data_IF_012241161057
#
_entry.id   IF_012241161057
#
_cell.length_a   1.000
_cell.length_b   1.000
_cell.length_c   1.000
_cell.angle_alpha   90.00
_cell.angle_beta   90.00
_cell.angle_gamma   90.00
#
_symmetry.space_group_name_H-M   'P 1'
#
loop_
_entity.id
_entity.type
_entity.pdbx_description
1 polymer ?
#
# COMPACT_ATOMS: atom_id res chain seq x y z
N UNK A 1 55.77 61.42 -3.96
CA UNK A 1 54.67 61.14 -3.23
C UNK A 1 54.11 60.46 -4.51
N UNK A 2 53.66 59.38 -4.23
CA UNK A 2 52.71 58.33 -4.99
C UNK A 2 51.98 57.14 -4.69
N UNK A 3 51.27 57.43 -3.86
CA UNK A 3 50.85 55.68 -3.19
C UNK A 3 49.52 55.83 -3.82
N UNK A 4 49.64 54.57 -4.60
CA UNK A 4 48.39 53.46 -5.41
C UNK A 4 47.90 52.90 -4.51
N UNK A 5 46.71 52.77 -4.12
CA UNK A 5 45.89 52.34 -2.93
C UNK A 5 45.14 51.05 -4.11
N UNK A 6 45.47 49.90 -4.03
CA UNK A 6 44.75 48.38 -4.62
C UNK A 6 43.40 48.12 -3.56
N UNK A 7 42.44 48.46 -4.15
CA UNK A 7 41.32 48.15 -3.54
C UNK A 7 40.88 47.08 -3.77
N UNK A 8 41.04 45.87 -2.70
CA UNK A 8 40.41 44.64 -3.29
C UNK A 8 39.18 44.24 -2.65
N UNK A 9 38.38 44.31 -4.08
CA UNK A 9 37.07 43.75 -3.61
C UNK A 9 37.11 42.31 -3.08
N UNK A 10 36.71 42.35 -2.03
CA UNK A 10 36.07 41.11 -1.53
C UNK A 10 34.77 40.51 -1.48
N UNK A 11 34.33 40.06 -2.78
CA UNK A 11 33.17 39.54 -3.09
C UNK A 11 33.16 38.19 -2.32
N UNK A 12 32.23 38.37 -1.19
CA UNK A 12 31.61 37.80 -0.03
C UNK A 12 30.91 36.95 -0.75
N UNK A 13 31.23 35.43 -1.59
CA UNK A 13 29.95 34.47 -1.62
C UNK A 13 29.21 34.42 -0.53
N UNK A 14 28.03 34.36 -0.50
CA UNK A 14 27.11 34.07 0.94
C UNK A 14 26.38 33.26 0.76
N UNK A 15 27.36 31.66 0.58
CA UNK A 15 26.51 30.55 0.37
C UNK A 15 25.38 30.25 1.58
N UNK A 16 24.42 30.52 0.99
CA UNK A 16 22.98 30.54 1.38
C UNK A 16 22.61 29.01 1.58
N UNK A 17 22.93 27.93 2.96
CA UNK A 17 22.76 26.60 3.15
C UNK A 17 21.31 26.83 3.39
N UNK A 18 20.63 26.29 2.11
CA UNK A 18 18.84 25.85 2.41
C UNK A 18 19.46 24.76 3.61
N UNK A 19 18.68 25.01 4.37
CA UNK A 19 18.63 23.28 5.01
C UNK A 19 17.39 22.63 4.03
N UNK A 20 18.10 21.31 3.81
CA UNK A 20 17.51 20.52 3.42
C UNK A 20 16.15 19.99 4.36
N UNK A 21 15.17 20.15 3.56
CA UNK A 21 14.00 19.82 4.23
C UNK A 21 13.61 18.35 4.67
N UNK A 22 12.97 17.95 5.91
CA UNK A 22 12.84 16.13 6.38
C UNK A 22 11.52 16.05 6.44
N UNK A 23 11.38 14.94 5.85
CA UNK A 23 10.12 14.14 4.91
C UNK A 23 9.41 13.11 5.99
N UNK A 24 8.63 13.31 6.94
CA UNK A 24 8.60 12.26 7.87
C UNK A 24 7.33 10.99 7.52
N UNK A 25 7.87 9.60 6.91
CA UNK A 25 7.25 9.16 6.35
C UNK A 25 6.43 7.82 7.61
N UNK A 26 5.58 7.88 7.50
CA UNK A 26 5.04 6.62 8.47
C UNK A 26 5.77 5.00 8.54
N UNK A 27 5.74 4.82 9.54
CA UNK A 27 6.08 3.15 9.38
C UNK A 27 5.43 2.57 10.43
N UNK A 28 4.71 1.43 9.93
CA UNK A 28 3.77 0.41 10.92
C UNK A 28 4.94 -0.30 11.82
N UNK A 29 4.32 -0.36 13.21
CA UNK A 29 5.01 -0.86 14.15
C UNK A 29 5.17 -2.80 13.91
N UNK A 30 4.74 -3.22 12.65
CA UNK A 30 4.62 -4.25 12.83
C UNK A 30 6.07 -5.02 12.15
N UNK A 31 6.00 -6.38 12.05
CA UNK A 31 7.15 -6.61 10.65
C UNK A 31 7.06 -6.36 9.31
N UNK A 32 7.72 -6.04 8.60
CA UNK A 32 7.46 -5.31 7.57
C UNK A 32 7.98 -6.35 6.41
N UNK A 33 6.98 -6.37 5.58
CA UNK A 33 7.07 -7.02 3.91
C UNK A 33 7.73 -6.82 3.10
N UNK A 34 7.57 -7.75 1.81
CA UNK A 34 8.26 -7.14 0.59
C UNK A 34 7.19 -6.10 -0.17
N UNK A 35 6.06 -6.03 0.01
CA UNK A 35 5.38 -4.33 -0.12
C UNK A 35 5.44 -3.70 0.40
N UNK A 36 6.11 -3.74 1.78
CA UNK A 36 6.44 -2.29 3.07
C UNK A 36 8.10 -1.65 1.87
N UNK A 37 8.55 -2.60 1.93
CA UNK A 37 9.99 -2.66 1.47
C UNK A 37 9.78 -2.14 0.00
N UNK A 38 9.57 -2.00 -0.80
CA UNK A 38 9.01 -1.65 -2.02
C UNK A 38 8.65 -0.43 -2.82
N UNK A 39 7.73 0.13 -1.77
CA UNK A 39 6.88 1.31 -1.40
C UNK A 39 8.06 2.42 -0.66
N UNK A 40 9.14 2.00 0.17
CA UNK A 40 10.05 2.28 0.31
C UNK A 40 11.02 3.17 -0.30
N UNK A 41 11.12 1.92 -1.04
CA UNK A 41 12.35 2.08 -2.01
C UNK A 41 11.63 2.87 -3.71
N UNK A 42 10.90 2.57 -3.93
CA UNK A 42 9.72 3.61 -4.65
C UNK A 42 9.77 4.75 -4.36
N UNK A 43 9.39 5.18 -3.43
CA UNK A 43 9.26 6.40 -2.73
C UNK A 43 10.58 7.31 -2.83
N UNK A 44 11.78 6.95 -2.30
CA UNK A 44 13.33 7.06 -2.63
C UNK A 44 13.23 7.14 -4.22
N UNK A 45 13.24 6.24 -5.04
CA UNK A 45 13.42 6.42 -6.57
C UNK A 45 12.92 7.43 -7.33
N UNK A 46 11.12 7.47 -6.39
CA UNK A 46 10.79 8.73 -7.61
C UNK A 46 11.04 10.26 -6.92
N UNK A 47 11.83 10.43 -5.32
CA UNK A 47 11.98 11.87 -5.20
C UNK A 47 13.68 12.39 -5.97
N UNK A 48 14.26 11.13 -6.38
CA UNK A 48 15.13 11.11 -6.96
C UNK A 48 14.93 11.48 -8.11
N UNK A 49 14.13 11.01 -9.41
CA UNK A 49 13.94 10.94 -10.54
C UNK A 49 13.09 12.23 -11.12
N UNK A 50 12.23 12.45 -9.50
CA UNK A 50 11.62 14.01 -9.60
C UNK A 50 12.93 15.56 -9.25
N UNK A 51 14.37 15.53 -9.11
CA UNK A 51 15.33 15.63 -8.49
C UNK A 51 14.54 16.72 -7.18
N UNK A 52 14.49 15.96 -6.63
CA UNK A 52 13.67 16.61 -5.08
C UNK A 52 14.58 16.35 -4.02
N UNK A 53 14.89 17.42 -3.65
CA UNK A 53 16.06 17.26 -2.21
C UNK A 53 15.01 17.01 -1.08
N UNK A 54 15.43 16.06 -0.29
CA UNK A 54 14.33 16.07 0.71
C UNK A 54 15.04 14.88 1.59
N UNK A 55 15.37 14.79 3.32
CA UNK A 55 16.00 13.90 4.40
C UNK A 55 14.51 13.17 4.20
N UNK A 56 14.43 12.03 3.52
CA UNK A 56 13.54 10.68 4.50
C UNK A 56 13.62 10.38 5.84
N UNK A 57 12.45 10.61 6.82
CA UNK A 57 13.12 9.85 8.37
C UNK A 57 11.36 9.24 8.49
N UNK A 58 11.59 8.11 9.21
CA UNK A 58 10.47 7.08 9.20
C UNK A 58 10.13 6.95 10.72
N UNK A 59 9.01 7.25 10.84
CA UNK A 59 8.45 7.94 12.50
C UNK A 59 7.25 6.28 12.66
N UNK A 60 7.60 6.23 13.39
CA UNK A 60 6.49 5.18 13.82
C UNK A 60 5.02 5.37 14.10
N UNK A 61 4.01 5.10 13.67
CA UNK A 61 2.58 5.31 14.17
C UNK A 61 1.77 4.32 14.58
N UNK A 62 0.48 4.90 14.72
CA UNK A 62 -0.39 3.59 14.98
C UNK A 62 -0.51 2.84 14.55
N UNK A 63 -1.08 1.22 14.15
CA UNK A 63 -1.02 0.07 13.57
C UNK A 63 -2.79 0.43 12.70
N UNK A 64 -3.38 1.82 13.31
CA UNK A 64 -4.99 1.60 12.60
C UNK A 64 -4.43 2.66 11.53
N UNK A 65 -4.82 2.73 10.08
CA UNK A 65 -4.56 3.14 9.15
C UNK A 65 -5.35 4.29 9.45
N UNK A 66 -6.93 4.57 10.12
CA UNK A 66 -7.46 5.93 10.25
C UNK A 66 -6.84 6.52 11.13
N UNK A 67 -6.32 6.68 11.54
CA UNK A 67 -5.23 6.98 12.91
C UNK A 67 -4.08 7.61 12.23
N UNK A 68 -3.37 6.67 11.09
CA UNK A 68 -2.30 7.52 10.60
C UNK A 68 -2.88 8.44 9.54
N UNK A 69 -3.96 8.42 9.00
CA UNK A 69 -4.62 9.04 7.82
C UNK A 69 -4.91 10.75 8.60
N UNK A 70 -5.21 10.07 9.85
CA UNK A 70 -5.69 11.57 10.57
C UNK A 70 -4.13 12.36 11.47
N UNK A 71 -3.56 11.62 11.20
CA UNK A 71 -1.99 12.53 11.64
C UNK A 71 -1.43 13.12 10.43
N UNK A 72 -1.59 12.53 9.08
CA UNK A 72 -0.96 13.41 8.05
C UNK A 72 -1.89 14.41 7.87
N UNK A 73 -3.57 14.61 8.05
CA UNK A 73 -4.91 15.43 8.60
C UNK A 73 -3.82 16.77 8.99
N UNK A 74 -3.81 16.30 10.15
CA UNK A 74 -2.83 17.59 11.13
C UNK A 74 -1.50 17.84 10.79
N UNK A 75 -0.79 17.38 9.83
CA UNK A 75 0.70 17.38 10.16
C UNK A 75 1.63 16.85 11.26
N UNK A 76 1.00 15.55 11.51
CA UNK A 76 2.15 15.03 12.51
C UNK A 76 3.42 13.94 11.82
N UNK A 77 2.58 13.78 10.47
CA UNK A 77 3.09 12.52 9.32
C UNK A 77 2.87 13.49 7.91
N UNK A 78 4.25 13.36 7.39
CA UNK A 78 4.17 13.68 6.31
C UNK A 78 3.45 13.09 4.83
N UNK A 79 3.98 11.16 5.07
CA UNK A 79 3.88 10.76 3.99
C UNK A 79 2.93 9.55 4.40
N UNK A 80 2.00 8.99 4.18
CA UNK A 80 1.52 7.28 4.38
C UNK A 80 1.04 6.85 3.10
N UNK A 81 0.52 5.56 2.91
CA UNK A 81 0.28 4.88 1.87
C UNK A 81 -0.83 3.92 1.99
N UNK A 82 -1.89 3.80 1.51
CA UNK A 82 -3.14 3.30 1.42
C UNK A 82 -3.63 2.98 0.25
N UNK A 83 -5.06 2.00 0.24
CA UNK A 83 -5.53 1.67 -0.68
C UNK A 83 -6.37 3.41 -0.52
N UNK A 84 -6.85 3.45 -1.98
CA UNK A 84 -7.28 4.89 -2.07
C UNK A 84 -8.84 4.71 -1.79
N UNK A 85 -9.50 5.37 -1.27
CA UNK A 85 -10.55 5.59 -1.55
C UNK A 85 -11.41 7.33 -1.02
N UNK A 86 -12.68 7.82 -1.46
CA UNK A 86 -13.12 9.27 -1.57
C UNK A 86 -12.89 9.91 0.26
N UNK A 87 -13.33 8.96 1.28
CA UNK A 87 -13.00 9.48 2.55
C UNK A 87 -11.43 9.83 2.76
N UNK A 88 -10.37 9.09 2.31
CA UNK A 88 -9.01 9.01 2.26
C UNK A 88 -8.62 10.37 2.06
N UNK A 89 -8.89 10.43 0.05
CA UNK A 89 -8.31 11.48 -0.49
C UNK A 89 -9.10 12.96 -0.12
N UNK A 90 -10.31 13.01 1.02
CA UNK A 90 -10.38 13.70 1.65
C UNK A 90 -9.47 14.64 2.95
N UNK A 91 -8.64 13.41 2.92
CA UNK A 91 -7.53 13.68 4.43
C UNK A 91 -6.49 14.11 4.05
N UNK A 92 -6.46 13.81 3.06
CA UNK A 92 -4.94 13.80 2.36
C UNK A 92 -4.45 14.28 0.55
N UNK A 93 -3.64 14.34 0.21
CA UNK A 93 -3.18 14.71 -1.34
C UNK A 93 -2.94 13.31 -1.71
N UNK A 94 -3.76 12.59 -2.44
CA UNK A 94 -3.35 11.27 -2.72
C UNK A 94 -2.92 11.60 -3.66
N UNK A 95 -1.89 10.87 -4.74
CA UNK A 95 -1.01 11.00 -5.92
C UNK A 95 -2.00 9.73 -6.55
N UNK A 96 -2.41 10.10 -7.42
CA UNK A 96 -3.19 9.22 -8.29
C UNK A 96 -2.72 8.45 -9.22
N UNK A 97 -1.40 7.42 -8.85
CA UNK A 97 -0.63 6.16 -9.02
C UNK A 97 -0.39 5.20 -8.83
N UNK A 98 -1.24 4.04 -9.23
CA UNK A 98 -1.56 3.04 -8.83
C UNK A 98 -0.05 2.06 -8.36
N UNK A 99 0.29 2.01 -7.25
CA UNK A 99 1.52 1.27 -7.21
C UNK A 99 1.89 -0.04 -7.54
N UNK A 100 0.62 -0.28 -7.50
CA UNK A 100 0.60 -1.87 -7.33
C UNK A 100 0.41 -2.53 -9.03
N UNK A 101 0.03 -1.55 -10.40
CA UNK A 101 -0.56 -2.15 -11.16
C UNK A 101 -1.57 -3.33 -11.15
N UNK A 102 -2.62 -2.95 -10.24
CA UNK A 102 -3.70 -3.84 -10.85
C UNK A 102 -3.55 -4.97 -9.40
N UNK A 103 -3.20 -5.27 -9.35
CA UNK A 103 -2.38 -6.68 -8.43
C UNK A 103 -3.17 -6.12 -7.00
N UNK A 104 -2.96 -4.83 -6.43
CA UNK A 104 -3.79 -4.74 -5.43
C UNK A 104 -5.47 -5.02 -4.65
N UNK A 105 -6.37 -4.82 -6.09
CA UNK A 105 -8.17 -5.34 -6.06
C UNK A 105 -7.66 -6.92 -6.53
N UNK A 106 -6.75 -7.76 -6.55
CA UNK A 106 -6.65 -9.26 -6.53
C UNK A 106 -6.80 -9.70 -5.53
N UNK A 107 -7.62 -10.63 -5.06
CA UNK A 107 -7.34 -10.55 -3.67
C UNK A 107 -7.50 -12.40 -3.85
N UNK A 108 -6.35 -13.20 -3.35
CA UNK A 108 -6.56 -14.56 -2.44
C UNK A 108 -7.03 -14.75 -1.22
N UNK A 109 -7.56 -15.97 -1.65
CA UNK A 109 -8.35 -16.37 -0.11
C UNK A 109 -7.36 -17.16 1.18
N UNK A 110 -7.18 -16.47 1.96
CA UNK A 110 -6.45 -17.20 3.55
C UNK A 110 -7.33 -18.62 3.63
N UNK A 111 -7.15 -19.20 4.22
CA UNK A 111 -8.03 -19.98 4.67
C UNK A 111 -7.68 -20.90 5.31
N UNK A 112 -8.19 -22.22 6.50
CA UNK A 112 -8.15 -23.24 6.99
C UNK A 112 -7.37 -24.03 6.00
N UNK A 113 -6.34 -25.09 6.28
CA UNK A 113 -6.26 -25.95 5.22
C UNK A 113 -7.54 -27.06 5.03
N UNK A 114 -8.29 -27.58 6.43
CA UNK A 114 -8.93 -28.36 6.63
C UNK A 114 -10.36 -28.02 5.60
N UNK A 115 -10.29 -26.83 4.98
CA UNK A 115 -11.55 -26.22 4.96
C UNK A 115 -10.96 -26.43 3.09
N UNK A 116 -10.57 -26.61 2.65
CA UNK A 116 -10.02 -26.78 1.28
C UNK A 116 -11.18 -27.28 0.47
N UNK A 117 -11.53 -28.78 0.81
CA UNK A 117 -13.19 -29.12 -0.12
C UNK A 117 -14.17 -28.47 -0.19
N UNK A 118 -14.70 -27.55 1.06
CA UNK A 118 -15.36 -26.46 1.19
C UNK A 118 -15.77 -25.79 0.37
N UNK A 119 -14.18 -25.33 0.27
CA UNK A 119 -13.75 -23.95 -0.92
C UNK A 119 -13.98 -24.54 -2.12
N UNK A 120 -13.32 -25.68 -2.50
CA UNK A 120 -13.65 -26.45 -3.85
C UNK A 120 -14.90 -26.00 -4.83
N UNK A 121 -16.02 -26.38 -4.24
CA UNK A 121 -17.30 -25.84 -4.17
C UNK A 121 -17.69 -24.92 -4.45
N UNK A 122 -17.17 -23.59 -4.01
CA UNK A 122 -17.56 -22.67 -3.98
C UNK A 122 -16.88 -21.84 -5.50
N UNK A 123 -17.94 -21.62 -6.59
CA UNK A 123 -17.83 -20.94 -7.68
C UNK A 123 -18.75 -19.66 -7.83
N UNK A 124 -19.09 -19.17 -7.07
CA UNK A 124 -20.30 -18.25 -7.35
C UNK A 124 -20.51 -17.17 -6.06
N UNK A 125 -20.38 -15.54 -5.99
CA UNK A 125 -20.26 -15.01 -5.02
C UNK A 125 -21.35 -15.31 -3.81
N UNK A 126 -22.67 -16.31 -4.83
CA UNK A 126 -24.18 -16.05 -4.19
C UNK A 126 -23.02 -17.14 -2.84
N UNK A 127 -22.71 -18.80 -3.50
CA UNK A 127 -21.68 -19.67 -2.30
C UNK A 127 -20.86 -18.93 -1.30
N UNK A 128 -20.71 -17.82 -1.72
CA UNK A 128 -19.27 -17.42 -0.60
C UNK A 128 -20.03 -15.90 0.25
N UNK A 129 -20.75 -15.76 0.06
CA UNK A 129 -21.71 -15.23 0.76
C UNK A 129 -21.98 -15.93 2.32
N UNK A 130 -22.77 -17.47 1.80
CA UNK A 130 -22.48 -18.14 2.97
C UNK A 130 -21.63 -18.31 4.11
N UNK A 131 -20.19 -17.81 3.51
CA UNK A 131 -19.07 -17.78 4.74
C UNK A 131 -18.40 -16.48 4.93
N UNK A 132 -18.13 -16.44 6.45
CA UNK A 132 -17.60 -15.26 6.72
C UNK A 132 -16.12 -14.84 6.34
N UNK A 133 -16.02 -13.42 6.30
CA UNK A 133 -14.22 -12.85 5.93
C UNK A 133 -14.01 -12.39 6.70
N UNK A 134 -12.69 -12.21 7.01
CA UNK A 134 -12.38 -11.10 8.15
C UNK A 134 -11.29 -10.31 7.80
N UNK A 135 -11.78 -8.97 8.04
CA UNK A 135 -10.57 -7.76 7.43
C UNK A 135 -10.44 -6.75 8.61
N UNK A 136 -9.05 -5.81 8.20
CA UNK A 136 -9.04 -4.77 9.02
C UNK A 136 -10.39 -3.99 9.54
N UNK A 137 -10.78 -3.59 10.34
CA UNK A 137 -12.16 -2.59 10.75
C UNK A 137 -11.74 -1.21 10.27
N UNK A 138 -10.80 -0.48 9.56
CA UNK A 138 -10.79 0.77 9.03
C UNK A 138 -10.14 0.39 7.63
N UNK A 139 -9.86 -1.11 7.03
CA UNK A 139 -9.43 -1.07 5.39
C UNK A 139 -10.65 -1.16 5.06
N UNK A 140 -10.20 -0.42 3.83
CA UNK A 140 -11.66 -0.26 2.99
C UNK A 140 -12.13 -1.41 2.06
N UNK A 141 -11.46 -2.07 2.03
CA UNK A 141 -12.15 -4.03 2.15
C UNK A 141 -13.16 -4.39 2.55
N UNK A 142 -13.06 -3.94 3.73
CA UNK A 142 -14.16 -4.32 4.70
C UNK A 142 -15.74 -3.44 3.94
N UNK A 143 -15.45 -2.63 3.72
CA UNK A 143 -16.92 -1.72 3.12
C UNK A 143 -16.88 -2.39 1.80
N UNK A 144 -15.95 -2.63 0.75
CA UNK A 144 -15.95 -3.53 0.26
C UNK A 144 -16.52 -4.57 0.15
N UNK A 145 -16.48 -5.24 0.93
CA UNK A 145 -16.79 -7.02 1.12
C UNK A 145 -18.36 -6.99 0.86
N UNK A 146 -18.51 -5.93 2.23
CA UNK A 146 -19.89 -5.76 2.97
C UNK A 146 -21.17 -5.33 2.04
N UNK A 147 -20.93 -4.23 0.62
CA UNK A 147 -21.23 -3.74 -0.12
C UNK A 147 -21.63 -4.81 -1.29
N UNK A 148 -21.07 -5.97 -1.43
CA UNK A 148 -21.49 -7.23 -1.91
C UNK A 148 -21.91 -8.32 -1.47
N UNK A 149 -22.93 -7.92 -0.20
CA UNK A 149 -23.30 -8.82 0.20
C UNK A 149 -22.29 -10.15 0.80
N UNK A 150 -21.19 -9.90 1.24
CA UNK A 150 -20.12 -10.97 1.49
C UNK A 150 -20.29 -10.80 3.57
N UNK A 151 -20.42 -11.54 4.45
CA UNK A 151 -20.29 -11.82 5.74
C UNK A 151 -19.33 -10.68 6.23
N UNK A 152 -18.73 -10.16 6.77
CA UNK A 152 -17.07 -10.01 7.01
C UNK A 152 -17.18 -9.46 8.40
N UNK A 153 -16.22 -10.09 9.41
CA UNK A 153 -16.20 -9.53 10.56
C UNK A 153 -14.58 -8.78 10.74
N UNK A 154 -14.78 -7.65 11.25
CA UNK A 154 -14.37 -6.24 11.33
C UNK A 154 -13.37 -6.80 12.24
N UNK A 155 -12.12 -7.02 12.52
CA UNK A 155 -10.90 -6.49 13.54
C UNK A 155 -9.76 -5.55 13.62
N UNK A 156 -9.68 -5.40 14.70
CA UNK A 156 -7.99 -3.85 14.80
C UNK A 156 -7.33 -4.64 15.07
N UNK A 157 -7.02 -5.89 15.48
CA UNK A 157 -5.49 -6.64 16.19
C UNK A 157 -4.71 -7.49 14.74
N UNK A 158 -4.65 -6.75 14.04
CA UNK A 158 -4.15 -7.76 12.66
C UNK A 158 -3.62 -9.16 12.82
N UNK A 159 -2.63 -9.98 14.13
CA UNK A 159 -2.08 -11.09 14.39
C UNK A 159 -3.30 -11.91 14.43
N UNK A 160 -4.52 -11.79 15.22
CA UNK A 160 -5.51 -12.33 15.87
C UNK A 160 -6.48 -12.72 14.67
N UNK A 161 -6.25 -11.86 13.10
CA UNK A 161 -6.89 -12.45 11.99
C UNK A 161 -6.64 -13.49 11.24
N UNK A 162 -5.27 -13.76 11.57
CA UNK A 162 -4.64 -15.09 10.94
C UNK A 162 -4.91 -15.91 11.64
N UNK A 163 -4.70 -15.90 13.04
CA UNK A 163 -5.07 -16.86 14.25
C UNK A 163 -6.49 -17.30 14.32
N UNK A 164 -7.34 -16.39 13.87
CA UNK A 164 -8.80 -16.92 13.52
C UNK A 164 -9.69 -17.80 13.15
N UNK A 165 -8.48 -17.33 11.39
CA UNK A 165 -8.42 -18.49 10.21
C UNK A 165 -8.05 -19.80 10.39
N UNK A 166 -7.12 -19.68 10.90
CA UNK A 166 -5.97 -21.01 10.76
C UNK A 166 -6.75 -21.57 12.29
N UNK A 167 -7.66 -21.47 13.34
CA UNK A 167 -8.60 -21.95 14.15
C UNK A 167 -9.31 -22.39 13.82
N UNK A 168 -10.03 -22.16 12.32
CA UNK A 168 -11.28 -22.38 11.55
C UNK A 168 -12.52 -21.79 11.95
N UNK A 169 -12.30 -20.52 12.94
CA UNK A 169 -13.40 -19.82 13.77
C UNK A 169 -13.91 -18.54 12.78
N UNK A 170 -13.38 -18.20 11.40
CA UNK A 170 -13.60 -17.62 10.27
C UNK A 170 -13.26 -18.30 9.29
N UNK A 171 -13.87 -18.74 8.61
CA UNK A 171 -13.93 -19.21 7.00
C UNK A 171 -12.74 -18.66 6.00
N UNK A 172 -12.27 -17.18 6.31
CA UNK A 172 -11.56 -16.88 5.10
C UNK A 172 -10.49 -15.58 5.44
N UNK A 173 -9.65 -15.17 4.88
CA UNK A 173 -9.02 -13.67 4.93
C UNK A 173 -8.74 -13.21 3.58
N UNK A 174 -9.38 -12.46 2.82
CA UNK A 174 -9.35 -12.00 1.55
C UNK A 174 -7.65 -10.98 1.46
N UNK A 175 -6.32 -11.16 0.98
CA UNK A 175 -5.43 -10.36 0.79
C UNK A 175 -4.94 -10.28 -0.72
N UNK A 176 -4.02 -9.23 -0.82
CA UNK A 176 -3.87 -8.93 -1.82
C UNK A 176 -2.65 -10.14 -2.64
N UNK A 177 -2.69 -10.55 -3.53
CA UNK A 177 -1.89 -10.78 -4.47
C UNK A 177 -0.23 -10.69 -4.21
N UNK A 178 -0.71 -8.91 -3.95
CA UNK A 178 0.96 -8.32 -3.41
C UNK A 178 1.68 -8.85 -2.08
N UNK A 179 0.21 -8.95 -0.97
CA UNK A 179 0.94 -9.43 0.33
C UNK A 179 1.08 -10.92 0.65
N UNK A 180 -0.27 -11.70 0.29
CA UNK A 180 -0.86 -12.68 0.44
C UNK A 180 0.23 -14.13 0.81
N UNK A 181 1.22 -14.00 -0.18
CA UNK A 181 2.74 -14.80 -0.06
C UNK A 181 3.24 -14.45 0.90
N UNK A 182 4.07 -13.24 0.93
CA UNK A 182 5.07 -12.85 2.07
C UNK A 182 4.03 -13.08 3.35
N UNK A 183 3.08 -12.58 3.72
CA UNK A 183 2.14 -12.59 5.06
C UNK A 183 1.77 -14.11 5.49
N UNK A 184 1.66 -15.22 4.50
CA UNK A 184 1.78 -16.38 4.75
C UNK A 184 2.96 -16.76 5.37
N UNK A 185 3.94 -16.65 4.91
CA UNK A 185 5.39 -17.03 5.08
C UNK A 185 5.98 -16.34 6.40
N UNK A 186 5.16 -15.67 7.04
CA UNK A 186 5.53 -15.22 8.12
C UNK A 186 4.65 -15.52 9.44
N UNK A 187 3.43 -16.49 8.72
CA UNK A 187 2.30 -16.83 10.40
C UNK A 187 3.46 -18.00 11.02
N UNK A 188 4.26 -18.76 10.00
CA UNK A 188 4.55 -20.35 10.48
C UNK A 188 3.91 -21.43 10.65
N UNK A 189 2.52 -21.00 10.50
CA UNK A 189 1.62 -22.12 10.33
C UNK A 189 1.10 -22.47 9.27
N UNK A 190 1.04 -24.06 9.71
CA UNK A 190 0.70 -25.15 8.67
C UNK A 190 -0.89 -24.96 8.28
N UNK A 191 -1.86 -24.83 9.42
CA UNK A 191 -2.61 -24.54 9.34
C UNK A 191 -3.64 -23.43 8.51
N UNK A 192 -2.94 -22.67 7.62
CA UNK A 192 -3.06 -21.37 7.07
C UNK A 192 -2.62 -22.01 5.52
N UNK A 193 -3.53 -21.91 4.29
CA UNK A 193 -3.18 -21.65 3.33
C UNK A 193 -3.40 -20.98 2.08
N UNK A 194 -3.21 -21.00 1.04
CA UNK A 194 -3.96 -19.87 0.32
C UNK A 194 -4.62 -21.02 -0.58
N UNK A 195 -6.01 -20.78 -0.91
CA UNK A 195 -7.22 -21.10 -1.66
C UNK A 195 -6.90 -21.41 -3.38
N UNK A 196 -6.20 -22.27 -3.35
CA UNK A 196 -6.00 -22.56 -5.09
C UNK A 196 -7.11 -22.62 -6.15
N UNK A 197 -7.07 -21.67 -7.45
CA UNK A 197 -7.89 -21.31 -8.09
C UNK A 197 -8.96 -20.73 -7.70
N UNK A 198 -9.18 -20.30 -6.64
CA UNK A 198 -10.14 -18.68 -6.70
C UNK A 198 -9.92 -17.74 -6.10
N UNK A 199 -10.04 -16.77 -6.50
CA UNK A 199 -9.82 -14.97 -6.08
C UNK A 199 -11.03 -14.46 -6.40
N UNK A 200 -11.00 -13.05 -5.58
CA UNK A 200 -12.02 -11.94 -5.70
C UNK A 200 -11.51 -10.91 -6.35
N UNK A 201 -11.94 -10.24 -7.47
CA UNK A 201 -11.21 -9.07 -7.66
C UNK A 201 -12.38 -8.01 -7.29
N UNK A 202 -12.02 -6.90 -7.34
CA UNK A 202 -12.15 -5.44 -7.37
C UNK A 202 -11.62 -4.60 -7.92
N UNK A 203 -12.17 -3.20 -8.66
CA UNK A 203 -11.68 -2.44 -9.10
C UNK A 203 -10.94 -1.67 -7.38
N UNK A 204 -9.52 -1.23 -7.75
CA UNK A 204 -8.88 -0.17 -6.70
C UNK A 204 -7.22 -0.19 -6.96
N UNK A 205 -6.99 0.82 -6.15
CA UNK A 205 -5.58 1.74 -6.41
C UNK A 205 -5.14 1.47 -4.97
N UNK A 206 -3.59 1.51 -4.45
CA UNK A 206 -2.74 1.53 -3.83
C UNK A 206 -2.29 3.06 -3.99
N UNK A 207 -2.21 4.07 -3.35
CA UNK A 207 -1.77 5.40 -3.28
C UNK A 207 -0.65 5.82 -2.66
N UNK A 208 0.35 6.83 -2.59
CA UNK A 208 1.33 7.24 -1.56
C UNK A 208 -0.15 8.61 -1.40
N UNK A 209 -0.19 9.06 0.00
CA UNK A 209 -0.89 10.19 0.68
C UNK A 209 0.34 11.08 1.16
N UNK A 210 -0.51 12.51 0.68
CA UNK A 210 0.88 13.41 1.71
C UNK A 210 -0.30 14.25 2.07
N UNK A 211 0.64 14.74 3.32
CA UNK A 211 -0.53 16.10 4.25
C UNK A 211 -0.24 17.03 2.89
N UNK A 212 -1.55 17.41 3.61
CA UNK A 212 -2.30 19.20 3.13
C UNK A 212 -1.18 19.96 3.07
N UNK A 213 -0.17 20.28 3.90
CA UNK A 213 0.87 21.11 4.30
C UNK A 213 2.18 21.05 3.66
N UNK A 214 2.19 19.82 2.74
CA UNK A 214 3.73 19.43 1.74
C UNK A 214 2.76 19.33 0.22
N UNK A 215 2.08 20.07 -0.55
CA UNK A 215 1.78 19.93 -1.63
C UNK A 215 2.94 19.68 -2.66
N UNK A 216 4.30 20.67 -2.17
CA UNK A 216 5.33 20.86 -2.98
C UNK A 216 5.89 19.01 -3.03
N UNK A 217 5.79 18.20 -1.92
CA UNK A 217 6.15 16.49 -2.34
C UNK A 217 5.24 16.42 -3.11
N UNK A 218 4.00 16.16 -2.98
CA UNK A 218 3.05 15.42 -4.17
C UNK A 218 3.51 15.75 -5.59
N UNK A 219 3.39 17.04 -5.61
CA UNK A 219 3.93 17.43 -7.05
C UNK A 219 5.29 16.51 -7.59
N UNK A 220 6.23 16.98 -6.69
CA UNK A 220 7.49 16.18 -6.87
C UNK A 220 7.66 14.64 -7.29
N UNK A 221 6.36 13.67 -6.14
CA UNK A 221 6.04 12.22 -6.42
C UNK A 221 5.54 11.89 -7.43
N UNK A 222 4.51 12.68 -7.90
CA UNK A 222 3.93 12.61 -9.14
C UNK A 222 4.34 12.73 -10.50
N UNK A 223 5.47 13.94 -10.53
CA UNK A 223 6.35 14.16 -11.35
C UNK A 223 7.23 12.70 -11.64
N UNK A 224 8.35 12.16 -10.17
CA UNK A 224 9.27 10.97 -10.29
C UNK A 224 8.32 9.84 -10.57
N UNK A 225 7.37 9.57 -9.93
CA UNK A 225 6.93 7.95 -10.32
C UNK A 225 6.14 8.07 -12.23
N UNK A 226 5.69 9.42 -12.37
CA UNK A 226 5.43 9.69 -14.10
C UNK A 226 6.94 9.28 -14.79
N UNK A 227 8.24 10.16 -14.40
CA UNK A 227 9.40 9.90 -15.35
C UNK A 227 9.75 8.14 -15.29
N UNK A 228 9.76 7.36 -13.70
CA UNK A 228 9.79 6.19 -13.40
C UNK A 228 8.82 5.01 -14.57
N UNK A 229 8.01 5.65 -14.71
CA UNK A 229 6.98 5.10 -15.51
C UNK A 229 7.73 5.15 -17.55
N UNK A 230 7.72 6.26 -17.61
CA UNK A 230 8.18 6.73 -18.90
C UNK A 230 9.67 5.62 -19.39
N UNK A 231 10.35 6.16 -18.02
CA UNK A 231 12.14 5.05 -18.42
C UNK A 231 11.69 3.82 -17.99
N UNK A 232 10.83 3.07 -17.90
CA UNK A 232 10.51 1.30 -17.19
C UNK A 232 11.11 1.49 -16.03
N UNK A 233 11.37 2.41 -15.15
CA UNK A 233 12.53 1.72 -14.28
C UNK A 233 11.27 1.34 -12.88
N UNK A 234 9.96 1.75 -13.18
CA UNK A 234 9.16 1.50 -12.33
C UNK A 234 8.78 -0.02 -11.96
N UNK A 235 8.51 -0.21 -13.60
CA UNK A 235 8.14 -1.79 -13.93
C UNK A 235 9.27 -2.84 -13.80
N UNK A 236 10.74 -2.65 -13.56
CA UNK A 236 12.13 -2.88 -13.24
C UNK A 236 11.50 -3.09 -11.84
N UNK A 237 11.39 -1.99 -11.30
CA UNK A 237 11.27 -1.94 -9.10
C UNK A 237 10.18 -3.14 -9.10
N UNK A 238 9.08 -2.89 -9.58
CA UNK A 238 7.56 -3.69 -9.06
C UNK A 238 8.06 -5.54 -9.09
N UNK A 239 8.96 -5.98 -10.55
CA UNK A 239 9.08 -7.02 -11.11
C UNK A 239 10.31 -8.04 -9.98
N UNK A 240 11.15 -7.35 -9.55
CA UNK A 240 11.99 -7.53 -8.56
C UNK A 240 11.73 -7.82 -7.28
N UNK A 241 10.45 -7.10 -7.25
CA UNK A 241 9.92 -7.22 -5.28
C UNK A 241 8.97 -8.98 -5.52
N UNK A 242 8.08 -8.68 -6.85
CA UNK A 242 6.80 -9.39 -6.87
C UNK A 242 6.80 -10.25 -7.53
N UNK A 243 7.59 -10.45 -8.87
CA UNK A 243 7.14 -11.59 -10.24
C UNK A 243 7.26 -12.76 -9.75
N UNK A 244 8.26 -13.34 -9.36
CA UNK A 244 8.73 -14.71 -8.87
C UNK A 244 7.08 -15.13 -7.46
N UNK A 245 7.03 -13.85 -6.99
CA UNK A 245 5.60 -14.39 -5.99
C UNK A 245 4.34 -14.25 -6.64
N UNK A 246 4.24 -13.59 -7.47
CA UNK A 246 2.75 -14.05 -8.42
C UNK A 246 3.19 -15.30 -9.25
N UNK A 247 4.18 -15.09 -9.83
CA UNK A 247 4.05 -16.89 -10.73
C UNK A 247 4.28 -17.80 -9.64
N UNK A 248 4.39 -17.78 -8.56
CA UNK A 248 4.09 -18.53 -7.07
C UNK A 248 2.88 -18.58 -6.37
N UNK A 249 2.27 -18.18 -6.86
CA UNK A 249 0.25 -17.92 -6.86
C UNK A 249 -0.58 -19.11 -7.24
N UNK A 250 -0.73 -19.98 -6.41
CA UNK A 250 -1.48 -21.52 -6.88
C UNK A 250 -3.08 -20.88 -8.13
N UNK A 251 -2.90 -19.76 -8.79
CA UNK A 251 -3.79 -19.25 -9.69
C UNK A 251 -3.63 -19.43 -11.12
N UNK A 252 -2.81 -20.38 -11.99
CA UNK A 252 -3.17 -20.05 -13.19
C UNK A 252 -4.41 -21.00 -14.04
N UNK A 253 -5.36 -20.71 -13.45
CA UNK A 253 -6.48 -21.38 -13.73
C UNK A 253 -7.72 -21.05 -12.83
N UNK A 254 -7.29 -19.95 -12.20
CA UNK A 254 -8.00 -19.56 -11.37
C UNK A 254 -9.59 -19.16 -11.37
N UNK A 255 -10.60 -19.24 -10.63
CA UNK A 255 -11.99 -18.90 -11.15
C UNK A 255 -11.68 -17.13 -10.35
N UNK A 256 -12.00 -16.44 -10.89
CA UNK A 256 -12.28 -14.90 -10.79
C UNK A 256 -13.91 -14.71 -10.44
N UNK A 257 -14.08 -14.21 -8.89
CA UNK A 257 -15.44 -13.88 -7.91
C UNK A 257 -15.59 -12.43 -8.74
N UNK A 258 -15.74 -11.80 -9.23
CA UNK A 258 -15.77 -9.98 -9.84
C UNK A 258 -16.81 -9.63 -8.40
N UNK A 259 -16.30 -8.40 -8.19
CA UNK A 259 -17.19 -7.71 -6.80
C UNK A 259 -17.08 -6.32 -7.01
N UNK A 260 -17.90 -5.33 -6.81
CA UNK A 260 -18.10 -3.79 -7.41
C UNK A 260 -17.48 -3.32 -5.87
N UNK A 261 -16.53 -2.24 -6.45
CA UNK A 261 -15.96 -0.98 -5.59
C UNK A 261 -16.86 0.56 -6.13
N UNK A 262 -18.20 0.66 -5.08
CA UNK A 262 -18.40 2.40 -5.12
C UNK A 262 -17.29 3.53 -4.86
N UNK A 263 -16.13 2.84 -3.64
CA UNK A 263 -15.48 3.69 -3.28
C UNK A 263 -14.17 4.05 -3.87
N UNK A 264 -14.51 3.49 -5.62
CA UNK A 264 -12.77 3.85 -6.27
C UNK A 264 -13.57 4.26 -7.65
N UNK A 265 -12.96 5.27 -8.16
CA UNK A 265 -12.94 5.99 -9.35
C UNK A 265 -11.96 5.60 -10.39
N UNK A 266 -12.03 4.96 -11.62
CA UNK A 266 -10.14 5.36 -12.11
C UNK A 266 -10.05 6.46 -12.79
N UNK A 267 -8.70 7.12 -12.12
CA UNK A 267 -8.35 8.42 -12.53
C UNK A 267 -8.68 8.28 -14.18
N UNK A 268 -9.05 9.85 -14.55
CA UNK A 268 -9.11 9.89 -15.87
C UNK A 268 -8.27 10.32 -16.74
#
# INVERSE_FOLDING_TARGET
MGKFIWLCLLCSWASTSYAVSTLYVAKEQRALYDRDLYLYELLDKALLAAQFEVKVEHIEVHPHQQRTLMALSRGEVDLHWSMTSPEREQLAIAIPVALFKGFIGKRALMINRTHLARFEKIETKAQLAKLTAVQGHDWPDTKILAFNDLPVRPMSKYQAMFAMVARGKIDYFPRSFIEVASELAKQHNDDLVILPNLYLQYPSAFYFFVSKEKPEVAIALKKGLALMQQNGEFDVLFERYFLAKLNALPMDNARKISLQNPYFEVPK
#
